data_IF_946555902554
#
_entry.id   IF_946555902554
#
_cell.length_a   1.000
_cell.length_b   1.000
_cell.length_c   1.000
_cell.angle_alpha   90.00
_cell.angle_beta   90.00
_cell.angle_gamma   90.00
#
_symmetry.space_group_name_H-M   'P 1'
#
loop_
_entity.id
_entity.type
_entity.pdbx_description
1 polymer ?
#
# COMPACT_ATOMS: atom_id res chain seq x y z
N UNK A 1 10.65 24.48 56.98
CA UNK A 1 11.28 23.26 56.23
C UNK A 1 10.33 23.07 55.25
N UNK A 2 9.66 23.61 55.28
CA UNK A 2 8.17 23.45 54.13
C UNK A 2 8.48 23.74 52.81
N UNK A 3 9.50 24.86 52.66
CA UNK A 3 9.85 25.14 51.33
C UNK A 3 10.58 24.51 50.26
N UNK A 4 11.70 23.70 50.85
CA UNK A 4 12.05 22.44 50.27
C UNK A 4 11.47 21.63 49.80
N UNK A 5 10.30 20.81 50.36
CA UNK A 5 9.77 20.43 50.02
C UNK A 5 8.42 20.07 48.85
N UNK A 6 8.35 21.33 48.77
CA UNK A 6 7.70 21.79 47.79
C UNK A 6 8.79 21.83 45.97
N UNK A 7 9.97 22.05 45.88
CA UNK A 7 10.79 22.29 45.21
C UNK A 7 11.16 20.68 44.43
N UNK A 8 11.19 19.90 45.21
CA UNK A 8 11.15 18.33 45.12
C UNK A 8 9.82 17.87 44.25
N UNK A 9 8.96 18.40 44.23
CA UNK A 9 7.83 18.02 44.05
C UNK A 9 7.77 18.76 41.89
N UNK A 10 8.31 19.72 42.44
CA UNK A 10 8.18 20.53 41.10
C UNK A 10 9.06 19.67 40.12
N UNK A 11 10.32 19.99 40.52
CA UNK A 11 11.21 19.17 39.64
C UNK A 11 10.55 17.17 39.75
N UNK A 12 9.94 16.68 39.85
CA UNK A 12 9.43 15.31 39.57
C UNK A 12 8.80 15.82 38.48
N UNK A 13 7.78 16.84 38.67
CA UNK A 13 6.85 16.61 36.97
C UNK A 13 7.25 16.95 36.02
N UNK A 14 8.58 17.38 35.97
CA UNK A 14 9.31 18.10 34.82
C UNK A 14 9.73 16.30 33.85
N UNK A 15 10.29 15.75 35.22
CA UNK A 15 11.14 14.73 33.95
C UNK A 15 10.28 13.83 33.39
N UNK A 16 8.65 14.24 33.40
CA UNK A 16 8.04 12.52 32.78
C UNK A 16 7.39 13.32 31.69
N UNK A 17 7.74 14.58 30.78
CA UNK A 17 7.63 14.83 29.32
C UNK A 17 8.41 14.63 28.30
N UNK A 18 8.74 13.34 28.93
CA UNK A 18 9.66 12.30 27.66
C UNK A 18 8.56 11.92 27.36
N UNK A 19 8.42 12.99 25.67
CA UNK A 19 7.38 12.05 24.83
C UNK A 19 8.37 11.39 24.44
N UNK A 20 7.82 9.67 24.46
CA UNK A 20 8.42 8.85 24.23
C UNK A 20 7.72 8.77 22.53
N UNK A 21 8.35 9.05 21.89
CA UNK A 21 8.33 8.78 20.44
C UNK A 21 8.28 7.06 20.04
N UNK A 22 7.49 6.61 20.16
CA UNK A 22 7.54 4.81 20.41
C UNK A 22 7.78 4.38 18.69
N UNK A 23 8.76 4.38 18.17
CA UNK A 23 8.80 4.05 16.51
C UNK A 23 8.01 2.78 16.72
N UNK A 24 6.96 3.03 15.96
CA UNK A 24 5.88 1.51 15.83
C UNK A 24 5.98 0.71 14.01
N UNK A 25 6.96 1.54 13.53
CA UNK A 25 7.98 1.54 12.28
C UNK A 25 8.09 -0.39 12.26
N UNK A 26 9.06 -0.67 13.86
CA UNK A 26 9.43 -2.30 13.30
C UNK A 26 8.57 -3.08 13.56
N UNK A 27 7.06 -2.71 13.99
CA UNK A 27 6.12 -3.66 13.56
C UNK A 27 5.43 -4.23 12.18
N UNK A 28 6.38 -3.38 11.42
CA UNK A 28 6.41 -3.49 9.90
C UNK A 28 7.65 -3.64 9.06
N UNK A 29 8.34 -3.22 9.10
CA UNK A 29 9.48 -3.18 8.46
C UNK A 29 10.38 -5.04 8.13
N UNK A 30 10.65 -4.68 7.22
CA UNK A 30 11.36 -6.48 6.55
C UNK A 30 11.11 -6.52 4.86
N UNK A 31 11.02 -7.42 4.88
CA UNK A 31 10.53 -8.51 3.52
C UNK A 31 9.60 -9.29 3.87
N UNK A 32 9.12 -9.50 2.76
CA UNK A 32 7.45 -9.99 2.57
C UNK A 32 7.47 -10.33 1.08
N UNK A 33 6.95 -11.87 0.93
CA UNK A 33 6.28 -12.20 -0.03
C UNK A 33 5.13 -11.44 -0.67
N UNK A 34 4.40 -11.82 -1.76
CA UNK A 34 3.64 -10.67 -1.56
C UNK A 34 2.49 -11.19 -2.57
N UNK A 35 0.89 -11.78 -1.99
CA UNK A 35 0.43 -12.42 -2.93
C UNK A 35 -1.17 -11.07 -3.28
N UNK A 36 -1.13 -10.74 -4.28
CA UNK A 36 -2.28 -9.60 -5.30
C UNK A 36 -3.24 -10.77 -5.58
N UNK A 37 -4.06 -10.42 -5.43
CA UNK A 37 -5.52 -11.46 -5.96
C UNK A 37 -6.60 -10.19 -6.51
N UNK A 38 -6.36 -10.14 -7.99
CA UNK A 38 -7.08 -9.15 -8.43
C UNK A 38 -8.95 -9.63 -8.70
N UNK A 39 -9.94 -8.48 -8.80
CA UNK A 39 -11.10 -8.65 -9.53
C UNK A 39 -11.46 -7.35 -9.70
N UNK A 40 -11.40 -6.86 -11.23
CA UNK A 40 -11.24 -6.23 -11.50
C UNK A 40 -12.32 -5.89 -13.10
N UNK A 41 -13.06 -5.37 -13.53
CA UNK A 41 -13.79 -5.05 -14.84
C UNK A 41 -13.76 -3.87 -15.81
N UNK A 42 -13.88 -4.19 -17.04
CA UNK A 42 -13.52 -3.25 -17.65
C UNK A 42 -15.18 -2.55 -18.23
N UNK A 43 -15.66 -0.99 -18.01
CA UNK A 43 -16.55 -0.83 -18.70
C UNK A 43 -16.51 -0.41 -20.56
N UNK A 44 -17.13 -1.05 -21.01
CA UNK A 44 -16.90 -0.86 -22.48
C UNK A 44 -18.61 -0.58 -22.97
N UNK A 45 -18.21 0.80 -23.99
CA UNK A 45 -19.53 1.34 -23.71
C UNK A 45 -21.40 0.47 -25.27
N UNK A 46 -20.11 -0.83 -26.05
CA UNK A 46 -21.03 -1.28 -26.67
C UNK A 46 -21.36 -2.77 -26.24
N UNK A 47 -20.18 -3.14 -25.13
CA UNK A 47 -20.52 -4.82 -25.01
C UNK A 47 -20.67 -4.78 -23.79
N UNK A 48 -21.22 -3.72 -22.67
CA UNK A 48 -20.80 -3.25 -21.37
C UNK A 48 -19.82 -4.06 -20.34
N UNK A 49 -19.90 -4.36 -19.71
CA UNK A 49 -19.08 -5.13 -18.30
C UNK A 49 -17.81 -5.97 -18.65
N UNK A 50 -17.41 -6.15 -18.65
CA UNK A 50 -16.31 -7.00 -19.10
C UNK A 50 -15.27 -7.20 -18.42
N UNK A 51 -15.67 -8.79 -17.52
CA UNK A 51 -14.29 -9.21 -16.45
C UNK A 51 -13.60 -9.06 -16.85
N UNK A 52 -12.55 -8.85 -16.15
CA UNK A 52 -11.08 -9.27 -16.53
C UNK A 52 -10.61 -10.58 -15.64
N UNK A 53 -9.96 -11.40 -16.43
CA UNK A 53 -10.08 -12.48 -15.53
C UNK A 53 -9.67 -12.89 -14.09
N UNK A 54 -10.24 -13.19 -12.68
CA UNK A 54 -9.41 -13.28 -11.56
C UNK A 54 -8.22 -14.05 -11.73
N UNK A 55 -6.76 -13.39 -11.13
CA UNK A 55 -5.55 -14.21 -11.00
C UNK A 55 -5.13 -13.85 -9.94
N UNK A 56 -4.15 -14.53 -9.33
CA UNK A 56 -3.13 -14.45 -7.92
C UNK A 56 -2.00 -13.66 -8.99
N UNK A 57 -1.17 -12.94 -8.93
CA UNK A 57 -0.41 -12.22 -9.04
C UNK A 57 0.95 -12.28 -7.56
N UNK A 58 1.91 -12.59 -8.08
CA UNK A 58 3.24 -13.40 -6.74
C UNK A 58 4.22 -12.22 -6.93
N UNK A 59 4.81 -11.61 -5.98
CA UNK A 59 5.86 -10.70 -5.98
C UNK A 59 6.49 -10.46 -4.60
N UNK A 60 7.69 -9.66 -4.37
CA UNK A 60 8.34 -9.11 -3.24
C UNK A 60 7.77 -7.99 -2.72
N UNK A 61 7.88 -7.49 -1.55
CA UNK A 61 8.04 -6.34 -0.86
C UNK A 61 8.98 -6.12 0.08
N UNK A 62 9.40 -4.86 0.39
CA UNK A 62 10.54 -4.66 1.67
C UNK A 62 9.77 -3.21 2.20
N UNK A 63 9.25 -3.46 3.21
CA UNK A 63 8.82 -1.98 4.10
C UNK A 63 10.24 -1.79 4.63
N UNK A 64 10.59 -0.57 4.83
CA UNK A 64 11.30 0.22 5.30
C UNK A 64 11.18 1.22 6.07
N UNK A 65 11.54 1.41 6.97
CA UNK A 65 11.38 2.97 7.90
C UNK A 65 11.67 4.68 7.17
N UNK A 66 11.63 5.56 6.54
CA UNK A 66 11.86 6.84 5.64
C UNK A 66 12.67 7.91 7.23
N UNK A 67 13.63 7.57 6.89
CA UNK A 67 14.70 8.27 7.73
C UNK A 67 14.22 10.22 7.28
N UNK A 68 14.12 10.29 6.39
CA UNK A 68 13.73 11.82 6.12
C UNK A 68 12.75 12.20 5.96
N UNK A 69 11.10 11.58 6.75
CA UNK A 69 9.88 12.01 7.06
C UNK A 69 9.64 11.73 8.01
N UNK A 70 10.45 11.31 9.18
CA UNK A 70 10.68 11.62 10.79
C UNK A 70 10.02 9.80 11.14
N UNK A 71 10.36 9.55 12.56
CA UNK A 71 10.21 8.10 12.79
C UNK A 71 8.95 7.50 13.04
N UNK A 72 8.09 7.42 12.20
CA UNK A 72 6.77 7.16 12.26
C UNK A 72 6.24 6.08 10.41
N UNK A 73 7.43 7.04 9.72
CA UNK A 73 6.99 6.86 8.14
C UNK A 73 8.03 5.43 7.77
N UNK A 74 7.15 5.09 6.81
CA UNK A 74 7.71 4.18 5.81
C UNK A 74 7.16 4.11 4.60
N UNK A 75 8.00 3.71 3.87
CA UNK A 75 8.35 3.22 2.10
C UNK A 75 7.83 1.89 1.90
N UNK A 76 7.52 0.85 1.10
CA UNK A 76 6.94 0.03 0.85
C UNK A 76 7.31 0.15 -0.29
N UNK A 77 8.37 -0.78 -0.83
CA UNK A 77 8.65 -0.90 -2.37
C UNK A 77 8.06 -2.77 -2.41
N UNK A 78 7.60 -2.63 -3.76
CA UNK A 78 6.68 -4.10 -4.13
C UNK A 78 7.22 -4.29 -5.97
N UNK A 79 7.76 -5.48 -5.67
CA UNK A 79 7.98 -6.15 -6.58
C UNK A 79 7.36 -7.21 -7.52
N UNK A 80 7.07 -6.91 -8.59
CA UNK A 80 6.07 -8.34 -9.49
C UNK A 80 6.72 -9.02 -10.43
N UNK A 81 6.62 -9.97 -10.91
CA UNK A 81 7.35 -10.43 -11.96
C UNK A 81 7.45 -10.05 -13.18
N UNK A 82 5.74 -9.36 -13.42
CA UNK A 82 5.48 -9.52 -14.55
C UNK A 82 4.70 -8.22 -14.36
N UNK A 83 4.84 -7.53 -13.33
CA UNK A 83 3.87 -6.18 -12.79
C UNK A 83 4.88 -5.15 -12.58
N UNK A 84 6.23 -5.21 -12.73
CA UNK A 84 6.75 -3.76 -12.38
C UNK A 84 7.18 -3.44 -11.16
N UNK A 85 7.14 -2.43 -10.75
CA UNK A 85 8.16 -2.20 -9.43
C UNK A 85 7.19 -0.57 -8.79
N UNK A 86 6.47 -1.06 -7.51
CA UNK A 86 5.37 0.18 -7.00
C UNK A 86 6.13 0.63 -5.81
N UNK A 87 5.43 1.87 -5.75
CA UNK A 87 6.32 2.65 -4.04
C UNK A 87 5.36 3.11 -4.00
N UNK A 88 5.22 2.91 -2.46
CA UNK A 88 3.91 3.20 -1.58
C UNK A 88 4.69 4.06 -0.03
N UNK A 89 4.06 5.23 0.08
CA UNK A 89 4.10 6.15 1.35
C UNK A 89 3.04 5.55 2.14
N UNK A 90 3.24 5.03 3.59
CA UNK A 90 2.41 5.01 4.46
C UNK A 90 3.34 5.39 5.47
N UNK A 91 2.25 5.50 6.66
CA UNK A 91 2.87 6.11 8.32
C UNK A 91 2.31 5.13 9.24
N UNK A 92 3.28 4.47 10.07
CA UNK A 92 2.91 3.51 11.28
C UNK A 92 2.41 4.71 12.97
N UNK A 93 1.32 3.72 13.45
CA UNK A 93 0.89 4.25 14.69
C UNK A 93 0.33 3.10 15.52
N UNK A 94 0.56 3.39 16.76
CA UNK A 94 0.32 2.18 17.43
C UNK A 94 -0.71 0.56 17.07
N UNK A 95 -1.34 1.19 16.47
CA UNK A 95 -2.61 0.45 15.62
C UNK A 95 -2.66 0.14 14.47
N UNK A 96 -2.24 0.71 13.39
CA UNK A 96 -1.93 0.58 12.04
C UNK A 96 -0.69 0.95 11.31
N UNK A 97 -0.45 0.48 10.55
CA UNK A 97 -0.37 0.64 9.05
C UNK A 97 -0.73 2.03 8.43
N UNK A 98 -0.61 3.01 8.02
CA UNK A 98 -2.15 3.61 7.00
C UNK A 98 -1.17 3.98 5.81
N UNK A 99 -1.97 3.55 4.48
CA UNK A 99 -1.14 3.28 3.08
C UNK A 99 -1.72 4.83 2.63
N UNK A 100 -1.09 5.05 2.17
CA UNK A 100 -1.52 6.27 1.52
C UNK A 100 -2.18 6.28 -0.10
N UNK A 101 -3.03 7.37 -0.38
CA UNK A 101 -3.59 7.22 -1.84
C UNK A 101 -2.57 7.25 -3.11
N UNK A 102 -2.23 5.88 -3.71
CA UNK A 102 -1.20 6.28 -4.93
C UNK A 102 -1.70 5.94 -6.65
N UNK A 103 -1.36 7.30 -7.40
CA UNK A 103 -1.89 7.18 -8.73
C UNK A 103 -0.55 5.87 -9.30
N UNK A 104 -1.21 5.49 -10.10
CA UNK A 104 -0.47 4.23 -10.80
C UNK A 104 -0.68 4.39 -12.52
N UNK A 105 0.25 4.25 -13.38
CA UNK A 105 0.66 4.23 -14.27
C UNK A 105 1.25 2.92 -15.06
N UNK A 106 0.62 1.47 -15.63
CA UNK A 106 1.31 0.32 -15.42
C UNK A 106 0.77 -0.19 -17.21
N UNK A 107 1.78 -0.87 -17.72
CA UNK A 107 0.97 -2.08 -17.99
C UNK A 107 1.70 -3.48 -18.15
N UNK A 108 1.27 -3.62 -16.96
CA UNK A 108 1.72 -5.39 -16.39
C UNK A 108 1.05 -5.77 -15.50
N UNK A 109 0.92 -4.68 -14.24
CA UNK A 109 0.65 -6.16 -13.39
C UNK A 109 -1.36 -6.49 -13.59
N UNK A 110 -2.05 -6.37 -14.45
CA UNK A 110 -3.55 -6.68 -14.66
C UNK A 110 -3.28 -7.77 -16.18
N UNK A 111 -2.39 -7.58 -16.59
CA UNK A 111 -2.51 -8.07 -17.63
C UNK A 111 -1.47 -9.35 -17.96
N UNK A 112 -2.69 -10.69 -18.56
CA UNK A 112 -2.27 -11.33 -19.68
C UNK A 112 -2.60 -10.82 -21.21
N UNK A 113 -3.01 -9.50 -21.37
CA UNK A 113 -3.37 -9.03 -22.63
C UNK A 113 -1.98 -8.05 -23.26
N UNK A 114 -1.38 -8.27 -23.92
CA UNK A 114 -0.61 -7.84 -24.71
C UNK A 114 -1.07 -6.40 -25.04
N UNK A 115 -0.62 -5.22 -25.05
CA UNK A 115 -1.24 -3.95 -25.08
C UNK A 115 -1.99 -3.26 -24.45
N UNK A 116 -2.33 -3.42 -23.03
CA UNK A 116 -3.06 -2.35 -22.21
C UNK A 116 -2.45 -1.97 -21.31
N UNK A 117 -2.71 -0.96 -21.56
CA UNK A 117 -2.00 0.81 -20.60
C UNK A 117 -3.13 0.92 -19.47
N UNK A 118 -2.75 0.49 -18.05
CA UNK A 118 -4.10 0.77 -17.11
C UNK A 118 -3.26 2.19 -16.50
N UNK A 119 -4.36 3.03 -16.41
CA UNK A 119 -4.00 4.31 -15.05
C UNK A 119 -5.04 4.28 -14.25
N UNK A 120 -4.43 4.10 -13.08
CA UNK A 120 -5.76 3.94 -12.31
C UNK A 120 -5.13 4.65 -10.36
N UNK A 121 -5.73 4.65 -9.64
CA UNK A 121 -5.43 5.01 -8.24
C UNK A 121 -6.01 4.18 -7.51
N UNK A 122 -4.59 3.78 -6.55
CA UNK A 122 -5.06 2.45 -6.11
C UNK A 122 -5.48 3.88 -4.09
N UNK A 123 -6.54 3.16 -3.89
CA UNK A 123 -7.10 3.66 -2.61
C UNK A 123 -6.39 3.52 -1.14
N UNK A 124 -5.82 3.98 -0.49
CA UNK A 124 -5.41 3.49 0.87
C UNK A 124 -5.84 2.94 1.84
N UNK A 125 -5.41 2.72 2.74
CA UNK A 125 -5.85 2.11 3.70
C UNK A 125 -5.15 1.64 4.89
N UNK A 126 -5.97 1.15 6.06
CA UNK A 126 -5.00 0.93 7.36
C UNK A 126 -4.56 -1.02 7.36
N UNK A 127 -3.65 -1.03 7.48
CA UNK A 127 -2.98 -2.41 7.04
C UNK A 127 -2.89 -2.46 8.66
N UNK A 128 -3.35 -3.56 9.30
CA UNK A 128 -2.90 -3.56 11.24
C UNK A 128 -1.76 -5.29 11.09
N UNK A 129 -0.80 -5.05 12.03
CA UNK A 129 0.42 -6.18 12.41
C UNK A 129 -0.26 -7.04 12.48
N UNK A 130 -1.13 -7.69 13.04
CA UNK A 130 -2.22 -9.14 12.76
C UNK A 130 -2.78 -9.69 11.38
N UNK A 131 -3.05 -8.76 10.52
CA UNK A 131 -3.62 -9.07 9.84
C UNK A 131 -3.29 -7.90 8.57
N UNK A 132 -1.83 -8.70 8.10
CA UNK A 132 -1.36 -7.89 6.74
C UNK A 132 -1.47 -7.61 5.66
N UNK A 133 -2.91 -7.36 5.48
CA UNK A 133 -3.80 -7.93 4.02
C UNK A 133 -4.13 -6.21 3.68
N UNK A 134 -3.99 -5.50 2.83
CA UNK A 134 -4.75 -4.50 2.17
C UNK A 134 -5.35 -4.91 1.09
N UNK A 135 -6.95 -3.83 1.28
CA UNK A 135 -8.19 -4.38 -0.28
C UNK A 135 -8.14 -2.68 -0.80
N UNK A 136 -7.18 -2.85 -2.12
CA UNK A 136 -7.46 -1.55 -2.44
C UNK A 136 -8.93 -1.33 -3.84
N UNK A 137 -9.68 -0.28 -3.36
CA UNK A 137 -10.55 -0.58 -4.86
C UNK A 137 -9.98 0.68 -6.00
N UNK A 138 -10.11 -0.12 -7.01
CA UNK A 138 -9.53 0.57 -7.99
C UNK A 138 -10.36 0.99 -8.83
N UNK A 139 -10.46 2.76 -9.51
CA UNK A 139 -11.05 3.27 -10.30
C UNK A 139 -10.08 4.17 -11.37
N UNK A 140 -10.33 3.89 -12.83
CA UNK A 140 -9.26 4.25 -13.37
C UNK A 140 -9.57 4.09 -14.94
N UNK A 141 -8.45 3.89 -16.21
CA UNK A 141 -8.76 3.83 -17.20
C UNK A 141 -7.88 2.71 -17.60
N UNK A 142 -8.26 2.15 -18.74
CA UNK A 142 -7.23 0.88 -19.56
C UNK A 142 -7.50 1.92 -21.18
N UNK A 143 -6.32 1.64 -21.95
CA UNK A 143 -6.17 1.67 -23.53
C UNK A 143 -5.57 0.79 -23.77
N UNK A 144 -6.21 0.28 -24.71
CA UNK A 144 -6.04 -1.40 -25.58
C UNK A 144 -6.70 -0.91 -27.07
N UNK A 145 -6.59 -1.92 -27.68
CA UNK A 145 -7.00 -2.56 -29.08
C UNK A 145 -7.70 -3.88 -28.92
N UNK A 146 -7.18 -3.96 -27.62
CA UNK A 146 -7.36 -5.87 -27.95
C UNK A 146 -8.74 -6.05 -28.19
N UNK A 147 -10.04 -5.28 -28.15
CA UNK A 147 -11.68 -5.22 -28.54
C UNK A 147 -12.37 -4.65 -29.58
N UNK A 148 -11.21 -3.57 -30.11
CA UNK A 148 -11.71 -2.71 -31.63
C UNK A 148 -10.74 -3.00 -32.38
N UNK A 149 -10.64 -2.62 -33.58
CA UNK A 149 -9.56 -2.09 -34.47
C UNK A 149 -8.77 -0.98 -33.90
N UNK A 150 -9.21 -0.08 -33.19
CA UNK A 150 -8.44 1.08 -33.12
C UNK A 150 -8.10 1.04 -31.33
N UNK A 151 -7.05 1.62 -31.14
CA UNK A 151 -6.83 1.94 -29.71
C UNK A 151 -7.53 2.92 -29.55
N UNK A 152 -8.47 2.37 -27.99
CA UNK A 152 -9.63 3.14 -27.20
C UNK A 152 -9.46 2.95 -25.93
N UNK A 153 -10.19 3.75 -25.07
CA UNK A 153 -9.87 4.15 -23.70
C UNK A 153 -11.28 3.92 -23.39
N UNK A 154 -11.03 2.61 -22.19
CA UNK A 154 -12.29 2.33 -21.35
C UNK A 154 -12.18 2.70 -20.16
N UNK A 155 -13.07 2.71 -18.57
CA UNK A 155 -13.02 2.54 -17.47
C UNK A 155 -12.69 1.49 -17.27
N UNK A 156 -12.23 1.51 -16.14
CA UNK A 156 -11.49 0.36 -15.31
C UNK A 156 -11.78 0.61 -14.06
N UNK A 157 -12.26 -0.87 -13.39
CA UNK A 157 -13.12 -0.49 -11.70
C UNK A 157 -13.04 -2.17 -11.53
N UNK A 158 -12.83 -1.99 -9.98
CA UNK A 158 -12.68 -3.16 -9.39
C UNK A 158 -12.41 -3.21 -7.98
N UNK A 159 -11.51 -4.49 -7.70
CA UNK A 159 -10.59 -4.35 -6.07
C UNK A 159 -9.08 -5.04 -6.34
N UNK A 160 -8.00 -4.74 -5.69
CA UNK A 160 -7.12 -5.51 -5.64
C UNK A 160 -6.45 -6.07 -4.35
N UNK A 161 -6.55 -7.25 -3.82
CA UNK A 161 -6.37 -7.25 -2.78
C UNK A 161 -4.99 -7.91 -2.49
N UNK A 162 -4.43 -7.27 -1.36
CA UNK A 162 -2.54 -7.66 -0.95
C UNK A 162 -2.78 -8.08 0.06
N UNK A 163 -1.52 -9.09 -0.14
CA UNK A 163 -1.42 -9.77 0.75
C UNK A 163 0.24 -10.28 1.45
N UNK A 164 0.24 -9.63 2.65
CA UNK A 164 1.70 -9.67 3.00
C UNK A 164 2.34 -11.12 3.52
N UNK A 165 3.15 -11.55 3.43
CA UNK A 165 3.76 -12.64 4.52
C UNK A 165 5.18 -12.84 4.80
N UNK A 166 5.47 -12.75 5.85
CA UNK A 166 6.48 -12.13 6.65
C UNK A 166 7.67 -13.27 6.00
N UNK A 167 8.67 -12.80 5.34
CA UNK A 167 9.62 -13.64 4.88
C UNK A 167 11.06 -13.71 5.62
N UNK A 168 11.07 -14.98 6.78
CA UNK A 168 11.93 -14.96 7.86
C UNK A 168 13.23 -15.13 7.46
N UNK A 169 13.75 -15.72 5.84
CA UNK A 169 15.15 -16.11 5.43
C UNK A 169 15.60 -15.04 4.71
N UNK A 170 15.30 -13.48 4.89
CA UNK A 170 16.47 -12.53 3.82
C UNK A 170 16.73 -11.90 5.27
#
# INVERSE_FOLDING_TARGET
MKIKMLLVCLLAVIGFSSCNNEDYTDLYTGYYDVKVTQNLKVIAPIYGEIPLQEENIYGTAQIVKDENEGDSNVKILMSFREGGIYYLDAYCDQTCMRIENKKVNTTHIINSYNNVRFDYTLNGANVYPQDLTWTSKVAGKCTTNAWESSQKTYEVSGTLKFTFTQNENK
#
